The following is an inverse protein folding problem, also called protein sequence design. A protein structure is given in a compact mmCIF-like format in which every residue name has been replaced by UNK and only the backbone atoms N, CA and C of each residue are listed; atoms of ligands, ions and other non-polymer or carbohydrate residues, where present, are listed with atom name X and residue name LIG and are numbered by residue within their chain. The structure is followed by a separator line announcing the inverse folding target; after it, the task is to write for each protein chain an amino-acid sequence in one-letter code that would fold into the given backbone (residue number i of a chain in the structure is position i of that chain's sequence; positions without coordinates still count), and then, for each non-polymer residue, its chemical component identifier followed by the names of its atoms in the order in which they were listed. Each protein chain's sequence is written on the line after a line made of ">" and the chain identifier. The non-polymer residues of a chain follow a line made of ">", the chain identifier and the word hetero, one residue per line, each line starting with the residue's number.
data_IF_561952901152
#
_entry.id   IF_561952901152
#
_cell.length_a   1.000
_cell.length_b   1.000
_cell.length_c   1.000
_cell.angle_alpha   90.00
_cell.angle_beta   90.00
_cell.angle_gamma   90.00
#
_symmetry.space_group_name_H-M   'P 1'
#
loop_
_entity.id
_entity.type
_entity.pdbx_description
1 polymer ?
#
# COMPACT_ATOMS: atom_id res chain seq x y z
N UNK A 1 15.26 35.58 52.18
CA UNK A 1 13.72 35.16 52.65
C UNK A 1 12.98 36.05 51.86
N UNK A 2 12.35 35.52 50.82
CA UNK A 2 10.87 36.45 50.09
C UNK A 2 11.17 35.70 48.77
N UNK A 3 10.60 35.62 48.32
CA UNK A 3 8.33 35.41 48.77
C UNK A 3 7.97 34.32 47.59
N UNK A 4 7.19 33.40 47.54
CA UNK A 4 7.07 32.43 46.40
C UNK A 4 6.18 33.64 45.59
N UNK A 5 5.96 33.32 44.25
CA UNK A 5 4.76 33.30 43.40
C UNK A 5 5.12 32.51 42.65
N UNK A 6 4.19 31.55 42.68
CA UNK A 6 3.62 29.88 41.14
C UNK A 6 2.72 30.90 40.65
N UNK A 7 3.37 30.31 39.11
CA UNK A 7 1.92 30.63 38.36
C UNK A 7 1.56 29.02 37.15
N UNK A 8 0.70 28.84 37.63
CA UNK A 8 0.51 27.49 36.71
C UNK A 8 0.11 28.09 35.59
N UNK A 9 0.58 27.15 34.36
CA UNK A 9 -0.37 27.57 32.95
C UNK A 9 -0.24 25.81 32.67
N UNK A 10 -0.82 25.07 32.63
CA UNK A 10 -2.20 24.74 31.97
C UNK A 10 -2.46 24.66 30.38
N UNK A 11 -1.74 23.71 30.76
CA UNK A 11 -1.44 23.14 28.96
C UNK A 11 -2.55 21.41 29.52
N UNK A 12 -3.82 22.27 28.82
CA UNK A 12 -4.95 20.90 28.08
C UNK A 12 -4.18 19.94 27.37
N UNK A 13 -3.79 18.44 27.72
CA UNK A 13 -3.83 17.19 27.31
C UNK A 13 -5.29 17.80 26.30
N UNK A 14 -4.68 17.93 24.90
CA UNK A 14 -5.59 17.66 24.32
C UNK A 14 -5.75 16.09 24.00
N UNK A 15 -6.95 15.89 24.64
CA UNK A 15 -7.31 14.11 24.63
C UNK A 15 -7.29 14.10 22.88
N UNK A 16 -6.14 13.91 22.46
CA UNK A 16 -6.69 12.77 21.17
C UNK A 16 -7.73 12.12 20.90
N UNK A 17 -8.88 12.25 20.06
CA UNK A 17 -9.98 10.93 20.30
C UNK A 17 -9.06 10.39 18.73
N UNK A 18 -7.62 9.72 18.85
CA UNK A 18 -7.01 8.57 18.78
C UNK A 18 -7.84 7.59 18.73
N UNK A 19 -8.49 7.19 17.52
CA UNK A 19 -9.06 5.91 17.34
C UNK A 19 -7.04 5.02 16.86
N UNK A 20 -7.13 4.34 18.09
CA UNK A 20 -6.24 3.33 18.93
C UNK A 20 -5.08 2.72 17.13
N UNK A 21 -3.98 2.70 17.27
CA UNK A 21 -3.44 2.44 15.95
C UNK A 21 -3.88 1.36 15.78
N UNK A 22 -4.42 0.48 14.90
CA UNK A 22 -5.23 -0.96 14.50
C UNK A 22 -3.57 -1.74 14.31
N UNK A 23 -3.59 -2.92 15.27
CA UNK A 23 -2.90 -4.20 14.72
C UNK A 23 -3.36 -5.38 14.64
N UNK A 24 -2.68 -5.48 13.36
CA UNK A 24 -2.95 -6.39 12.51
C UNK A 24 -3.61 -8.32 13.24
N UNK A 25 -4.68 -8.42 13.75
CA UNK A 25 -5.10 -9.37 14.03
C UNK A 25 -5.03 -10.91 13.40
N UNK A 26 -4.95 -12.44 13.72
CA UNK A 26 -4.40 -13.09 13.00
C UNK A 26 -5.52 -13.95 12.34
N UNK A 27 -6.76 -13.66 12.84
CA UNK A 27 -7.89 -14.34 12.56
C UNK A 27 -9.40 -13.50 12.08
N UNK A 28 -8.36 -12.52 10.71
CA UNK A 28 -9.88 -12.21 10.18
C UNK A 28 -10.14 -12.04 9.17
N UNK A 29 -9.31 -13.60 8.34
CA UNK A 29 -9.51 -14.16 7.17
C UNK A 29 -10.59 -15.20 7.62
N UNK A 30 -11.58 -15.63 6.64
CA UNK A 30 -12.43 -16.85 6.98
C UNK A 30 -12.54 -17.61 5.64
N UNK A 31 -12.80 -19.12 5.47
CA UNK A 31 -12.84 -19.22 4.43
C UNK A 31 -13.87 -18.89 3.50
N UNK A 32 -14.12 -18.60 2.50
CA UNK A 32 -15.38 -18.23 1.68
C UNK A 32 -16.34 -19.02 1.62
N UNK A 33 -17.64 -18.81 2.29
CA UNK A 33 -18.86 -19.36 1.79
C UNK A 33 -19.42 -18.70 1.42
N UNK A 34 -20.28 -19.70 0.21
CA UNK A 34 -21.06 -19.10 -0.80
C UNK A 34 -22.32 -18.77 0.03
N UNK A 35 -22.66 -19.33 0.96
CA UNK A 35 -24.13 -19.25 2.09
C UNK A 35 -23.56 -18.51 3.55
N UNK A 36 -23.86 -17.15 3.29
CA UNK A 36 -24.17 -16.59 4.74
C UNK A 36 -25.06 -17.17 5.66
N UNK A 37 -24.75 -18.26 6.31
CA UNK A 37 -25.30 -18.63 7.49
C UNK A 37 -25.58 -17.75 8.60
N UNK A 38 -26.16 -17.29 8.82
CA UNK A 38 -26.49 -16.38 10.14
C UNK A 38 -26.05 -15.10 10.85
N UNK A 39 -26.97 -14.23 10.57
CA UNK A 39 -27.04 -13.07 11.74
C UNK A 39 -25.95 -12.18 10.97
N UNK A 40 -26.44 -10.92 10.50
CA UNK A 40 -25.11 -10.05 10.50
C UNK A 40 -24.62 -9.93 12.14
N UNK A 41 -23.41 -9.58 12.22
CA UNK A 41 -22.62 -9.18 13.13
C UNK A 41 -22.99 -7.90 13.10
N UNK A 42 -23.34 -7.28 14.08
CA UNK A 42 -23.84 -5.80 14.26
C UNK A 42 -22.06 -5.23 14.34
N UNK A 43 -21.63 -4.85 13.05
CA UNK A 43 -20.21 -4.20 13.45
C UNK A 43 -20.57 -2.85 13.82
N UNK A 44 -19.81 -2.49 15.13
CA UNK A 44 -20.02 -1.33 16.16
C UNK A 44 -19.47 -0.29 14.66
N UNK A 45 -19.88 0.60 14.39
CA UNK A 45 -19.64 1.21 13.27
C UNK A 45 -18.65 2.12 13.69
N UNK A 46 -17.45 2.11 14.39
CA UNK A 46 -15.93 2.48 13.92
C UNK A 46 -15.77 2.18 12.50
N UNK A 47 -15.45 3.34 12.08
CA UNK A 47 -15.44 3.51 10.01
C UNK A 47 -13.81 2.99 10.28
N UNK A 48 -13.17 1.82 10.87
CA UNK A 48 -12.15 1.14 10.43
C UNK A 48 -12.07 1.13 8.71
N UNK A 49 -10.81 1.18 8.53
CA UNK A 49 -10.69 0.56 7.01
C UNK A 49 -10.49 -0.85 6.84
N UNK A 50 -11.58 -0.65 6.10
CA UNK A 50 -11.69 -2.32 5.62
C UNK A 50 -10.11 -3.14 5.28
N UNK A 51 -10.16 -3.87 6.41
CA UNK A 51 -9.11 -5.59 5.87
C UNK A 51 -8.17 -5.46 4.34
N UNK A 52 -9.49 -5.14 3.59
CA UNK A 52 -8.98 -5.63 2.10
C UNK A 52 -8.40 -4.20 1.55
N UNK A 53 -8.51 -3.18 2.14
CA UNK A 53 -8.23 -1.88 1.74
C UNK A 53 -6.35 -2.00 2.12
N UNK A 54 -6.44 -2.13 3.55
CA UNK A 54 -5.01 -1.90 4.12
C UNK A 54 -4.33 -2.95 3.91
N UNK A 55 -4.80 -4.15 3.10
CA UNK A 55 -3.70 -5.63 2.57
C UNK A 55 -3.74 -5.28 1.09
N UNK A 56 -4.12 -4.36 0.24
CA UNK A 56 -3.88 -4.16 -0.88
C UNK A 56 -3.21 -2.49 -1.22
N UNK A 57 -4.30 -1.69 -1.08
CA UNK A 57 -3.79 -0.38 -1.48
C UNK A 57 -2.92 0.46 0.14
N UNK A 58 -3.01 -0.01 0.73
CA UNK A 58 -2.60 0.70 2.20
C UNK A 58 -1.22 -0.26 2.22
N UNK A 59 -0.82 -1.39 1.84
CA UNK A 59 -0.14 -2.60 2.14
C UNK A 59 1.68 -1.74 2.75
N UNK A 60 2.07 -0.90 2.17
CA UNK A 60 3.22 -0.54 2.34
C UNK A 60 2.67 0.23 4.13
N UNK A 61 1.78 0.67 4.40
CA UNK A 61 1.67 1.48 6.07
C UNK A 61 1.40 0.53 6.40
N UNK A 62 0.75 -0.69 6.16
CA UNK A 62 0.51 -2.18 7.11
C UNK A 62 1.70 -2.45 7.50
N UNK A 63 2.78 -2.51 6.31
CA UNK A 63 4.11 -3.24 6.86
C UNK A 63 5.15 -2.26 7.19
N UNK A 64 4.72 -0.93 7.41
CA UNK A 64 5.36 -0.09 9.24
C UNK A 64 4.88 0.03 10.35
N UNK A 65 3.18 -0.31 10.15
CA UNK A 65 3.23 -0.55 11.21
C UNK A 65 3.70 -2.32 11.95
N UNK A 66 3.82 -2.83 11.45
CA UNK A 66 4.14 -4.27 11.51
C UNK A 66 5.61 -4.34 11.91
N UNK A 67 6.50 -3.43 11.13
CA UNK A 67 8.03 -3.44 11.58
C UNK A 67 8.23 -1.59 11.09
N UNK A 68 8.70 -0.98 12.36
CA UNK A 68 8.98 0.17 11.76
C UNK A 68 10.55 0.41 11.02
N UNK A 69 11.17 -0.50 10.68
CA UNK A 69 12.04 -0.35 10.18
C UNK A 69 12.23 -1.00 8.22
N UNK A 70 11.09 -0.88 8.53
CA UNK A 70 10.80 -1.47 6.79
C UNK A 70 10.56 0.38 6.15
N UNK A 71 10.85 -0.14 5.04
CA UNK A 71 11.69 0.90 4.49
C UNK A 71 11.03 0.56 2.83
N UNK A 72 9.78 1.40 2.01
CA UNK A 72 9.73 0.87 0.53
C UNK A 72 9.23 2.39 -0.41
N UNK A 73 9.87 2.16 -1.41
CA UNK A 73 10.29 3.01 -2.06
C UNK A 73 10.03 2.71 -3.80
N UNK A 74 9.20 3.11 -5.07
CA UNK A 74 8.87 2.45 -5.86
C UNK A 74 10.66 1.99 -6.62
N UNK A 75 11.68 2.79 -6.38
CA UNK A 75 12.43 2.44 -6.44
C UNK A 75 13.40 0.94 -6.62
N UNK A 76 12.78 0.44 -5.01
CA UNK A 76 13.10 -0.74 -5.09
C UNK A 76 12.29 -1.55 -5.58
N UNK A 77 10.97 -1.47 -6.03
CA UNK A 77 10.41 -2.81 -6.77
C UNK A 77 11.51 -3.71 -8.01
N UNK A 78 11.74 -4.45 -7.83
CA UNK A 78 12.35 -5.63 -8.46
C UNK A 78 12.00 -5.09 -9.73
N UNK A 79 12.45 -4.40 -10.64
CA UNK A 79 12.50 -4.25 -12.45
C UNK A 79 12.72 -5.97 -12.95
N UNK A 80 11.79 -6.52 -13.55
CA UNK A 80 12.43 -7.67 -14.08
C UNK A 80 11.97 -7.51 -15.28
N UNK A 81 12.50 -8.24 -16.80
CA UNK A 81 11.67 -8.28 -17.88
C UNK A 81 10.85 -9.11 -18.14
N UNK A 82 9.97 -9.01 -19.01
CA UNK A 82 8.98 -10.03 -19.07
C UNK A 82 9.42 -11.35 -20.34
N UNK A 83 10.33 -10.85 -21.02
CA UNK A 83 11.14 -11.82 -21.86
C UNK A 83 12.09 -12.76 -21.36
N UNK A 84 12.64 -13.50 -21.81
CA UNK A 84 13.99 -14.40 -22.03
C UNK A 84 13.98 -14.60 -23.16
N UNK A 85 15.51 -14.70 -23.54
CA UNK A 85 16.58 -13.62 -23.51
C UNK A 85 16.19 -12.21 -23.23
N UNK A 86 15.90 -11.47 -22.22
CA UNK A 86 15.93 -9.94 -22.13
C UNK A 86 16.87 -8.90 -22.88
N UNK A 87 18.15 -9.49 -23.12
CA UNK A 87 18.88 -8.67 -24.07
C UNK A 87 18.25 -8.17 -25.53
N UNK A 88 18.65 -7.05 -25.96
CA UNK A 88 18.34 -6.85 -27.04
C UNK A 88 19.40 -6.98 -28.16
N UNK A 89 18.68 -7.09 -29.34
CA UNK A 89 20.28 -7.85 -30.11
C UNK A 89 19.58 -8.13 -31.70
N UNK A 90 18.21 -7.72 -31.86
CA UNK A 90 17.73 -7.64 -33.27
C UNK A 90 17.08 -6.11 -33.04
N UNK A 91 16.58 -5.38 -34.37
CA UNK A 91 15.51 -4.63 -34.85
C UNK A 91 16.06 -3.31 -33.73
N UNK A 92 17.23 -2.95 -33.90
CA UNK A 92 18.46 -1.62 -33.24
C UNK A 92 18.50 -2.02 -31.82
N UNK A 93 18.32 -3.11 -31.40
CA UNK A 93 18.58 -3.82 -29.56
C UNK A 93 16.47 -3.71 -29.18
N UNK A 94 15.96 -3.34 -30.40
CA UNK A 94 14.44 -3.14 -29.47
C UNK A 94 14.14 -4.90 -29.29
N UNK A 95 14.73 -5.97 -29.67
CA UNK A 95 13.85 -7.13 -29.74
C UNK A 95 14.99 -7.86 -29.22
N UNK A 96 14.53 -9.26 -28.66
CA UNK A 96 15.21 -10.14 -28.04
C UNK A 96 15.72 -11.19 -29.23
N UNK A 97 16.53 -12.26 -28.88
CA UNK A 97 16.92 -13.23 -29.68
C UNK A 97 15.63 -14.13 -30.55
N UNK A 98 14.17 -13.84 -29.85
CA UNK A 98 12.95 -14.78 -30.28
C UNK A 98 12.39 -13.96 -31.04
N UNK A 99 13.25 -12.52 -31.17
CA UNK A 99 11.61 -11.56 -31.54
C UNK A 99 10.70 -11.32 -30.63
N UNK A 100 10.93 -11.76 -29.55
CA UNK A 100 9.87 -10.91 -28.73
C UNK A 100 10.42 -9.32 -28.33
N UNK A 101 9.05 -8.63 -28.05
CA UNK A 101 9.26 -7.33 -27.82
C UNK A 101 9.62 -7.77 -26.00
N UNK A 102 10.51 -6.53 -25.39
CA UNK A 102 11.29 -7.13 -24.02
C UNK A 102 10.20 -5.40 -23.55
N UNK A 103 9.32 -6.11 -22.49
CA UNK A 103 9.24 -5.12 -21.19
C UNK A 103 9.46 -5.34 -20.29
N UNK A 104 8.87 -4.26 -19.22
CA UNK A 104 9.55 -4.37 -17.80
C UNK A 104 8.70 -4.60 -16.89
N UNK A 105 7.70 -4.96 -15.90
CA UNK A 105 7.03 -4.64 -14.93
C UNK A 105 6.46 -3.25 -14.72
N UNK A 106 5.60 -2.98 -14.63
CA UNK A 106 4.99 -1.33 -14.60
C UNK A 106 5.22 -0.54 -15.93
N UNK A 107 5.72 -1.15 -17.11
CA UNK A 107 6.12 0.25 -17.95
C UNK A 107 4.79 0.00 -18.59
N UNK A 108 4.70 1.55 -18.94
CA UNK A 108 3.66 1.26 -19.68
C UNK A 108 3.47 1.62 -21.07
N UNK A 109 2.60 0.83 -22.11
CA UNK A 109 2.89 0.68 -23.71
C UNK A 109 2.42 2.06 -24.01
N UNK A 110 2.91 3.22 -24.45
CA UNK A 110 2.02 4.55 -24.90
C UNK A 110 2.31 4.22 -26.54
N UNK A 111 0.55 4.48 -27.04
CA UNK A 111 1.37 4.48 -28.65
C UNK A 111 0.66 6.02 -28.91
N UNK A 112 2.15 6.94 -29.65
CA UNK A 112 1.99 7.97 -29.55
C UNK A 112 0.80 8.47 -30.10
N UNK A 113 0.76 8.04 -31.35
CA UNK A 113 -0.26 8.40 -32.55
C UNK A 113 -1.66 7.95 -32.49
N UNK A 114 -2.03 7.17 -31.39
CA UNK A 114 -3.67 6.55 -31.01
C UNK A 114 -3.80 7.94 -30.44
N UNK A 115 -3.03 9.07 -29.71
CA UNK A 115 -3.98 10.21 -29.07
C UNK A 115 -4.02 11.15 -30.02
N UNK A 116 -3.86 11.46 -31.02
CA UNK A 116 -4.46 12.31 -32.26
C UNK A 116 -5.35 12.34 -32.54
N UNK A 117 -6.43 11.17 -32.65
CA UNK A 117 -8.05 11.13 -33.22
C UNK A 117 -8.88 12.04 -31.87
N UNK A 118 -8.91 13.01 -32.22
CA UNK A 118 -9.73 14.08 -31.98
C UNK A 118 -11.03 14.52 -33.01
#
# INVERSE_FOLDING_TARGET
>A
MDGVSTSKEGELAAAATGSLPWRPCQLVFSTYSPFPDGKPQALDASVRRPLVARLTKDIVETFRICNPQFRYTDELNPKRFLTSPSAGVLNDGHDNANSDLILTVNFALVNLEANRRG
#
